data_IF_838556171713
#
_entry.id   IF_838556171713
#
_cell.length_a   1.000
_cell.length_b   1.000
_cell.length_c   1.000
_cell.angle_alpha   90.00
_cell.angle_beta   90.00
_cell.angle_gamma   90.00
#
_symmetry.space_group_name_H-M   'P 1'
#
loop_
_entity.id
_entity.type
_entity.pdbx_description
1 polymer ?
#
# COMPACT_ATOMS: atom_id res chain seq x y z
N UNK A 1 9.84 32.39 -16.81
CA UNK A 1 9.92 30.36 -16.92
C UNK A 1 8.74 30.42 -15.55
N UNK A 2 6.80 30.02 -16.10
CA UNK A 2 6.24 30.08 -15.63
C UNK A 2 6.30 28.75 -14.78
N UNK A 3 6.60 28.15 -13.31
CA UNK A 3 6.56 27.27 -13.24
C UNK A 3 5.19 26.48 -13.08
N UNK A 4 4.55 25.65 -14.29
CA UNK A 4 3.32 24.84 -13.85
C UNK A 4 3.14 24.06 -13.28
N UNK A 5 2.80 24.71 -12.09
CA UNK A 5 2.28 23.20 -11.09
C UNK A 5 1.42 22.59 -11.73
N UNK A 6 2.23 21.55 -12.00
CA UNK A 6 1.94 20.15 -12.36
C UNK A 6 1.51 19.48 -11.43
N UNK A 7 -0.15 20.11 -10.88
CA UNK A 7 -1.02 19.04 -10.56
C UNK A 7 -0.79 17.74 -10.61
N UNK A 8 -0.53 16.74 -10.11
CA UNK A 8 -1.03 15.48 -10.46
C UNK A 8 -2.04 14.74 -11.05
N UNK A 9 -1.82 14.70 -11.73
CA UNK A 9 -3.44 13.77 -12.16
C UNK A 9 -3.84 13.22 -11.29
N UNK A 10 -5.72 13.19 -11.13
CA UNK A 10 -5.81 12.42 -9.89
C UNK A 10 -5.49 10.71 -10.61
N UNK A 11 -5.59 10.11 -12.05
CA UNK A 11 -5.48 9.32 -12.62
C UNK A 11 -3.95 8.80 -12.16
N UNK A 12 -3.22 9.55 -11.80
CA UNK A 12 -1.94 8.35 -10.95
C UNK A 12 -1.82 8.36 -10.04
N UNK A 13 -2.74 9.14 -8.89
CA UNK A 13 -2.69 8.84 -7.37
C UNK A 13 -3.70 7.24 -7.63
N UNK A 14 -4.88 7.32 -8.45
CA UNK A 14 -5.87 6.21 -8.37
C UNK A 14 -4.44 4.64 -9.12
N UNK A 15 -4.16 4.57 -9.38
CA UNK A 15 -2.71 3.92 -9.96
C UNK A 15 -1.79 3.65 -9.14
N UNK A 16 -1.19 4.96 -8.23
CA UNK A 16 -0.41 4.74 -7.77
C UNK A 16 -1.05 3.62 -6.34
N UNK A 17 -2.18 3.90 -5.58
CA UNK A 17 -3.30 3.29 -4.62
C UNK A 17 -3.37 1.59 -5.55
N UNK A 18 -3.94 1.72 -6.45
CA UNK A 18 -3.90 0.00 -7.30
C UNK A 18 -2.83 -0.66 -6.85
N UNK A 19 -1.59 -0.01 -7.31
CA UNK A 19 -0.59 -0.70 -7.49
C UNK A 19 0.20 -0.90 -5.82
N UNK A 20 -0.57 -0.07 -4.90
CA UNK A 20 0.03 -0.50 -3.55
C UNK A 20 -0.80 -1.54 -3.29
N UNK A 21 -2.08 -1.45 -3.42
CA UNK A 21 -2.79 -2.88 -3.12
C UNK A 21 -2.22 -4.46 -3.66
N UNK A 22 -1.75 -4.52 -5.25
CA UNK A 22 -1.69 -5.17 -5.55
C UNK A 22 -0.09 -5.86 -5.16
N UNK A 23 0.81 -4.80 -5.04
CA UNK A 23 2.15 -5.46 -3.97
C UNK A 23 1.34 -5.58 -2.88
N UNK A 24 0.66 -5.53 -1.92
CA UNK A 24 0.21 -6.20 -0.69
C UNK A 24 -0.23 -7.11 -0.75
N UNK A 25 -1.05 -7.58 -1.86
CA UNK A 25 -1.27 -9.00 -1.92
C UNK A 25 -0.29 -9.84 -2.73
N UNK A 26 0.62 -9.41 -3.41
CA UNK A 26 1.71 -9.89 -3.75
C UNK A 26 2.66 -10.45 -3.02
N UNK A 27 3.06 -9.53 -2.27
CA UNK A 27 3.88 -9.80 -0.75
C UNK A 27 3.22 -10.76 -0.08
N UNK A 28 1.61 -10.48 0.60
CA UNK A 28 1.30 -11.56 1.27
C UNK A 28 1.37 -12.99 0.47
N UNK A 29 0.97 -13.07 -0.47
CA UNK A 29 0.87 -14.60 -1.79
C UNK A 29 2.25 -15.07 -1.59
N UNK A 30 3.97 -14.30 -1.53
CA UNK A 30 4.79 -14.29 -1.99
C UNK A 30 4.64 -15.42 0.11
N UNK A 31 4.67 -14.61 0.98
CA UNK A 31 4.12 -15.12 2.17
C UNK A 31 3.86 -16.59 2.52
N UNK A 32 2.66 -16.70 1.92
CA UNK A 32 1.76 -17.71 1.79
C UNK A 32 2.99 -19.24 1.27
N UNK A 33 3.14 -18.76 0.29
CA UNK A 33 4.01 -19.92 -0.49
C UNK A 33 5.39 -20.11 -0.18
N UNK A 34 6.30 -19.19 0.08
CA UNK A 34 7.60 -19.60 0.98
C UNK A 34 7.58 -19.33 2.91
N UNK A 35 6.68 -18.73 3.18
CA UNK A 35 6.02 -18.44 4.66
C UNK A 35 6.22 -19.93 5.79
N UNK A 36 7.14 -20.31 5.69
CA UNK A 36 7.73 -21.43 7.17
C UNK A 36 7.86 -19.99 8.03
N UNK A 37 7.60 -20.19 9.33
CA UNK A 37 7.77 -19.15 10.99
C UNK A 37 9.69 -19.00 10.86
N UNK A 38 10.02 -19.86 9.45
CA UNK A 38 11.39 -20.19 9.89
C UNK A 38 12.74 -18.98 8.88
N UNK A 39 11.59 -18.21 7.86
CA UNK A 39 11.90 -17.34 6.30
C UNK A 39 12.69 -16.38 7.34
N UNK A 40 14.31 -16.10 7.90
CA UNK A 40 14.95 -14.78 8.23
C UNK A 40 14.80 -13.34 8.02
N UNK A 41 13.85 -13.19 7.01
CA UNK A 41 13.44 -11.97 6.57
C UNK A 41 11.94 -11.55 6.76
N UNK A 42 10.98 -12.08 6.94
CA UNK A 42 9.57 -12.00 7.51
C UNK A 42 9.22 -10.52 8.00
N UNK A 43 9.92 -10.43 8.68
CA UNK A 43 9.74 -9.06 9.59
C UNK A 43 10.99 -7.50 8.65
N UNK A 44 11.69 -8.00 7.97
CA UNK A 44 11.79 -7.07 7.17
C UNK A 44 11.33 -6.55 5.68
N UNK A 45 10.46 -7.71 5.38
CA UNK A 45 9.27 -7.62 4.10
C UNK A 45 8.00 -6.56 4.69
N UNK A 46 7.92 -6.96 5.94
CA UNK A 46 6.99 -6.13 6.58
C UNK A 46 7.01 -4.70 6.68
N UNK A 47 8.64 -4.71 7.22
CA UNK A 47 9.16 -3.30 7.15
C UNK A 47 9.17 -2.41 6.12
N UNK A 48 9.85 -3.17 5.21
CA UNK A 48 9.58 -2.75 3.85
C UNK A 48 8.43 -2.37 3.51
N UNK A 49 7.59 -2.91 3.52
CA UNK A 49 5.58 -3.00 2.90
C UNK A 49 5.48 -1.38 3.59
N UNK A 50 5.52 -1.16 4.93
CA UNK A 50 5.46 -0.06 5.64
C UNK A 50 6.12 0.96 5.09
N UNK A 51 6.92 0.82 5.27
CA UNK A 51 8.14 2.52 4.70
C UNK A 51 7.78 2.60 3.44
N UNK A 52 7.59 1.71 2.02
CA UNK A 52 6.78 1.95 1.42
C UNK A 52 5.76 3.01 1.27
N UNK A 53 4.59 2.26 2.01
CA UNK A 53 3.21 2.92 2.08
C UNK A 53 3.31 4.11 2.61
N UNK A 54 4.14 4.24 3.88
CA UNK A 54 4.11 5.68 4.29
C UNK A 54 5.10 6.65 3.14
N UNK A 55 5.72 6.31 2.36
CA UNK A 55 6.64 6.97 1.86
C UNK A 55 5.78 7.84 0.82
N UNK A 56 4.98 6.82 0.31
CA UNK A 56 3.60 6.98 -1.03
C UNK A 56 2.84 8.19 -0.51
N UNK A 57 2.16 7.82 0.61
CA UNK A 57 1.63 8.93 1.08
C UNK A 57 2.44 10.08 1.76
N UNK A 58 3.61 10.22 2.10
CA UNK A 58 3.97 11.65 1.97
C UNK A 58 3.81 12.15 0.78
N UNK A 59 4.52 11.54 -0.70
CA UNK A 59 4.68 12.37 -1.52
C UNK A 59 3.11 12.49 -2.09
N UNK A 60 1.97 11.84 -1.80
CA UNK A 60 0.49 11.99 -2.08
C UNK A 60 0.15 13.40 -1.23
N UNK A 61 0.65 13.74 0.04
CA UNK A 61 0.42 14.88 1.08
C UNK A 61 0.97 16.20 0.36
N UNK A 62 1.94 15.82 -0.47
CA UNK A 62 3.14 17.17 -1.15
C UNK A 62 2.38 17.40 -1.97
N UNK A 63 1.57 16.12 -2.86
CA UNK A 63 1.53 16.73 -4.20
C UNK A 63 -0.17 17.58 -3.73
N UNK A 64 -0.62 17.69 -2.89
CA UNK A 64 -1.85 18.78 -2.90
C UNK A 64 -3.12 17.47 -2.45
N UNK A 65 -2.73 16.45 -2.36
CA UNK A 65 -3.90 15.54 -2.60
C UNK A 65 -5.13 15.82 -1.16
N UNK A 66 -6.28 15.47 -1.14
CA UNK A 66 -7.12 16.13 0.03
C UNK A 66 -6.49 14.96 0.71
N UNK A 67 -6.97 15.23 2.51
CA UNK A 67 -6.77 14.26 3.15
C UNK A 67 -7.70 12.95 3.04
N UNK A 68 -9.25 13.28 2.77
CA UNK A 68 -10.35 12.36 2.65
C UNK A 68 -9.42 11.05 1.55
N UNK A 69 -8.88 11.34 0.63
CA UNK A 69 -8.45 10.48 -0.79
C UNK A 69 -7.64 9.41 0.01
N UNK A 70 -6.50 10.41 0.76
CA UNK A 70 -5.09 9.24 1.73
C UNK A 70 -6.45 8.68 2.87
N UNK A 71 -7.85 9.27 3.35
CA UNK A 71 -8.40 8.22 4.11
C UNK A 71 -8.75 6.92 3.50
N UNK A 72 -9.52 7.41 2.45
CA UNK A 72 -10.02 6.05 1.50
C UNK A 72 -8.64 5.15 1.58
N UNK A 73 -7.90 5.23 0.73
CA UNK A 73 -6.78 4.48 0.11
C UNK A 73 -6.12 3.92 1.67
N UNK A 74 -6.44 4.49 2.77
CA UNK A 74 -5.95 3.60 4.59
C UNK A 74 -7.07 2.66 4.47
N UNK A 75 -8.27 3.22 4.36
CA UNK A 75 -9.29 2.01 4.74
C UNK A 75 -9.38 0.92 3.65
N UNK A 76 -9.29 1.06 2.43
CA UNK A 76 -8.87 0.17 1.67
C UNK A 76 -8.07 -0.47 1.68
N UNK A 77 -6.44 -0.30 2.41
CA UNK A 77 -5.67 -1.09 2.76
C UNK A 77 -5.94 -1.75 3.87
N UNK A 78 -6.71 -1.42 5.26
CA UNK A 78 -6.81 -1.74 6.29
C UNK A 78 -7.89 -2.88 6.04
N UNK A 79 -8.83 -2.55 4.91
CA UNK A 79 -9.92 -3.62 4.91
C UNK A 79 -9.29 -4.67 3.62
N UNK A 80 -8.33 -4.79 2.88
CA UNK A 80 -7.59 -5.50 2.21
C UNK A 80 -7.17 -6.64 3.53
N UNK A 81 -6.45 -6.06 4.39
CA UNK A 81 -5.71 -6.99 5.52
C UNK A 81 -6.85 -7.44 6.24
N UNK A 82 -8.04 -6.98 6.42
CA UNK A 82 -9.20 -7.69 7.30
C UNK A 82 -9.52 -8.89 6.40
N UNK A 83 -10.21 -8.89 5.27
CA UNK A 83 -10.53 -9.88 4.28
C UNK A 83 -9.13 -10.81 4.24
N UNK A 84 -8.36 -10.74 3.96
CA UNK A 84 -6.80 -11.56 4.03
C UNK A 84 -6.99 -12.33 5.38
N UNK A 85 -6.86 -11.31 6.52
CA UNK A 85 -6.95 -12.35 8.10
C UNK A 85 -8.19 -13.30 8.24
N UNK A 86 -9.63 -12.61 7.88
CA UNK A 86 -10.78 -13.62 7.77
C UNK A 86 -10.54 -14.98 6.88
N UNK A 87 -10.18 -14.61 5.52
CA UNK A 87 -9.79 -15.71 4.92
C UNK A 87 -8.89 -16.62 5.39
N UNK A 88 -7.88 -16.52 6.30
CA UNK A 88 -6.82 -17.29 6.48
C UNK A 88 -7.55 -17.83 7.97
N UNK A 89 -8.31 -17.35 8.76
CA UNK A 89 -8.34 -18.01 10.06
C UNK A 89 -9.82 -19.09 9.65
N UNK A 90 -10.29 -19.14 8.09
CA UNK A 90 -11.27 -20.34 7.95
C UNK A 90 -10.31 -21.42 7.39
N UNK A 91 -9.47 -21.32 6.64
CA UNK A 91 -8.47 -22.61 6.44
C UNK A 91 -7.39 -22.73 7.56
#
# INVERSE_FOLDING_TARGET
MERKETRPSYIYMVIASVSMALLGFKLLEYLMLAGGTITPNFLLIFASFFILVHYIYHLEQKAGVSNKVILIQSLLLALSIFFLMHIFTNY
#
